data_IF_249141700014
#
_entry.id   IF_249141700014
#
_cell.length_a   1.000
_cell.length_b   1.000
_cell.length_c   1.000
_cell.angle_alpha   90.00
_cell.angle_beta   90.00
_cell.angle_gamma   90.00
#
_symmetry.space_group_name_H-M   'P 1'
#
loop_
_entity.id
_entity.type
_entity.pdbx_description
1 polymer ?
#
# COMPACT_ATOMS: atom_id res chain seq x y z
N UNK A 1 -16.81 7.94 2.92
CA UNK A 1 -15.71 7.70 3.87
C UNK A 1 -14.41 7.03 3.47
N UNK A 2 -13.83 5.80 3.75
CA UNK A 2 -12.80 4.92 3.42
C UNK A 2 -12.04 5.29 1.83
N UNK A 3 -13.29 5.11 1.00
CA UNK A 3 -13.10 5.27 -0.97
C UNK A 3 -12.22 6.72 -0.54
N UNK A 4 -12.97 7.61 0.21
CA UNK A 4 -12.27 8.81 -0.18
C UNK A 4 -11.08 9.26 0.35
N UNK A 5 -10.73 8.15 1.58
CA UNK A 5 -9.24 8.69 2.02
C UNK A 5 -8.30 7.52 1.23
N UNK A 6 -9.03 6.56 0.59
CA UNK A 6 -8.13 5.76 0.06
C UNK A 6 -7.82 6.88 -1.63
N UNK A 7 -8.55 7.13 -2.30
CA UNK A 7 -7.82 8.09 -3.07
C UNK A 7 -7.34 9.17 -2.53
N UNK A 8 -7.64 10.06 -1.50
CA UNK A 8 -6.45 11.29 -1.02
C UNK A 8 -5.16 10.70 -0.83
N UNK A 9 -5.06 9.50 -0.16
CA UNK A 9 -3.81 8.80 0.37
C UNK A 9 -2.82 8.32 -0.68
N UNK A 10 -3.68 7.64 -1.79
CA UNK A 10 -2.79 7.06 -2.88
C UNK A 10 -2.30 8.39 -3.79
N UNK A 11 -2.92 9.26 -4.10
CA UNK A 11 -2.78 10.56 -5.01
C UNK A 11 -1.72 11.08 -4.31
N UNK A 12 -1.13 11.41 -2.59
CA UNK A 12 -0.51 12.09 -1.68
C UNK A 12 0.92 11.00 -2.50
N UNK A 13 0.76 9.65 -2.11
CA UNK A 13 2.12 8.89 -2.56
C UNK A 13 2.22 8.89 -3.73
N UNK A 14 1.56 9.01 -4.85
CA UNK A 14 2.09 8.85 -6.21
C UNK A 14 2.49 10.46 -6.67
N UNK A 15 2.40 11.28 -5.50
CA UNK A 15 2.78 12.51 -6.15
C UNK A 15 4.18 12.60 -5.11
N UNK A 16 4.50 12.21 -3.89
CA UNK A 16 5.65 11.74 -3.29
C UNK A 16 6.77 11.08 -4.37
N UNK A 17 6.64 10.02 -4.78
CA UNK A 17 6.98 8.37 -5.42
C UNK A 17 6.29 7.85 -6.30
N UNK A 18 5.95 7.84 -7.52
CA UNK A 18 5.13 6.80 -8.31
C UNK A 18 5.57 5.80 -8.87
N UNK A 19 6.33 5.42 -8.02
CA UNK A 19 7.15 4.11 -8.41
C UNK A 19 7.13 3.04 -6.86
N UNK A 20 7.00 3.78 -6.02
CA UNK A 20 7.15 2.98 -4.63
C UNK A 20 5.60 3.46 -3.82
N UNK A 21 5.10 3.01 -3.57
CA UNK A 21 3.94 3.18 -2.48
C UNK A 21 3.96 1.80 -1.42
N UNK A 22 3.83 3.22 -0.07
CA UNK A 22 3.67 1.86 1.37
C UNK A 22 2.83 2.78 1.67
N UNK A 23 1.94 1.63 2.99
CA UNK A 23 0.81 1.84 4.19
C UNK A 23 1.59 1.36 5.17
N UNK A 24 1.64 2.09 6.46
CA UNK A 24 1.86 1.18 7.51
C UNK A 24 0.65 0.99 8.31
N UNK A 25 0.59 0.19 9.76
CA UNK A 25 -0.13 0.41 10.79
C UNK A 25 0.18 1.57 11.20
N UNK A 26 1.08 2.21 11.36
CA UNK A 26 1.02 3.63 12.03
C UNK A 26 0.25 4.43 11.70
N UNK A 27 0.42 4.64 10.25
CA UNK A 27 -0.35 5.62 9.59
C UNK A 27 -1.63 5.41 9.68
N UNK A 28 -2.64 3.86 9.50
CA UNK A 28 -3.33 3.57 8.90
C UNK A 28 -4.23 3.50 10.58
N UNK A 29 -4.15 2.65 11.38
CA UNK A 29 -4.50 2.44 12.25
C UNK A 29 -4.45 3.55 13.54
N UNK A 30 -3.12 4.44 13.88
CA UNK A 30 -2.96 5.59 14.38
C UNK A 30 -3.46 6.71 14.44
N UNK A 31 -2.77 7.07 13.46
CA UNK A 31 -2.73 8.22 12.44
C UNK A 31 -4.23 8.85 11.96
N UNK A 32 -4.88 7.89 10.80
CA UNK A 32 -6.46 7.92 10.52
C UNK A 32 -7.04 7.36 11.58
N UNK A 33 -6.84 6.81 12.49
CA UNK A 33 -7.66 6.19 13.41
C UNK A 33 -8.79 5.27 12.84
N UNK A 34 -8.15 4.43 11.61
CA UNK A 34 -9.32 3.14 10.82
C UNK A 34 -9.61 2.21 12.37
N UNK A 35 -10.74 1.20 11.84
CA UNK A 35 -10.76 0.39 12.74
C UNK A 35 -10.23 -0.72 11.48
N UNK A 36 -10.12 -1.98 12.44
CA UNK A 36 -9.69 -3.36 11.54
C UNK A 36 -10.58 -3.23 9.97
N UNK A 37 -11.68 -3.69 10.22
CA UNK A 37 -12.69 -3.53 9.45
C UNK A 37 -12.56 -2.85 8.05
N UNK A 38 -11.92 -1.31 8.53
CA UNK A 38 -12.19 -0.17 7.71
C UNK A 38 -10.85 -0.28 7.07
N UNK A 39 -9.40 -0.57 8.12
CA UNK A 39 -8.02 -1.11 6.98
C UNK A 39 -8.34 -1.96 6.15
N UNK A 40 -8.62 -2.95 6.64
CA UNK A 40 -9.26 -4.30 5.45
C UNK A 40 -9.37 -3.63 4.03
N UNK A 41 -11.00 -3.05 4.18
CA UNK A 41 -11.53 -2.33 3.42
C UNK A 41 -10.27 -1.27 2.43
N UNK A 42 -9.61 -0.59 3.10
CA UNK A 42 -8.69 0.59 2.56
C UNK A 42 -7.62 0.04 1.67
N UNK A 43 -7.06 -1.52 2.26
CA UNK A 43 -6.15 -2.29 1.93
C UNK A 43 -6.51 -2.88 0.51
N UNK A 44 -7.86 -3.47 0.26
CA UNK A 44 -8.28 -3.59 -0.73
C UNK A 44 -8.55 -2.80 -2.10
N UNK A 45 -9.20 -1.64 -1.66
CA UNK A 45 -9.17 -0.65 -2.43
C UNK A 45 -7.76 -0.06 -2.91
N UNK A 46 -6.97 0.19 -2.18
CA UNK A 46 -6.01 0.35 -2.91
C UNK A 46 -5.12 -0.92 -3.85
N UNK A 47 -5.21 -1.75 -3.10
CA UNK A 47 -4.76 -3.26 -4.21
C UNK A 47 -5.58 -3.35 -5.34
N UNK A 48 -6.37 -3.06 -5.47
CA UNK A 48 -7.37 -3.04 -6.45
C UNK A 48 -6.73 -2.00 -7.63
N UNK A 49 -7.12 -0.42 -7.19
CA UNK A 49 -6.31 0.45 -7.61
C UNK A 49 -5.00 0.59 -8.51
N UNK A 50 -3.94 -0.09 -7.65
CA UNK A 50 -2.25 -0.18 -7.60
C UNK A 50 -2.64 -1.34 -8.94
N UNK A 51 -2.80 -2.34 -8.68
CA UNK A 51 -2.93 -2.96 -10.02
C UNK A 51 -3.44 -2.82 -11.11
N UNK A 52 -4.74 -1.92 -11.02
CA UNK A 52 -4.99 -1.79 -12.54
C UNK A 52 -3.89 -0.68 -13.02
N UNK A 53 -3.41 0.04 -12.00
CA UNK A 53 -2.34 0.63 -12.73
C UNK A 53 -0.87 0.20 -13.01
N UNK A 54 -0.84 -0.80 -13.24
CA UNK A 54 0.66 -1.64 -13.34
C UNK A 54 1.38 -1.71 -12.27
N UNK A 55 0.75 -1.95 -10.85
CA UNK A 55 1.92 -2.12 -9.73
C UNK A 55 2.13 -3.66 -9.56
N UNK A 56 3.07 -4.00 -9.10
CA UNK A 56 2.97 -5.72 -8.33
C UNK A 56 2.89 -5.26 -6.73
N UNK A 57 1.82 -5.53 -6.02
CA UNK A 57 1.66 -5.18 -4.71
C UNK A 57 1.83 -6.33 -3.71
N UNK A 58 1.98 -5.92 -2.19
CA UNK A 58 2.50 -7.01 -1.39
C UNK A 58 1.83 -6.44 -0.26
N UNK A 59 1.41 -7.02 0.60
CA UNK A 59 0.26 -7.13 1.81
C UNK A 59 1.19 -8.21 2.67
N UNK A 60 1.15 -7.89 4.02
CA UNK A 60 1.47 -8.59 5.49
C UNK A 60 2.17 -9.88 5.13
N UNK A 61 3.53 -9.66 5.79
CA UNK A 61 4.63 -10.68 5.98
C UNK A 61 4.58 -11.73 4.45
N UNK A 62 4.41 -11.47 3.27
CA UNK A 62 4.76 -11.37 2.35
C UNK A 62 6.12 -11.67 1.78
N UNK A 63 6.94 -12.32 1.46
CA UNK A 63 8.14 -12.17 0.90
C UNK A 63 8.08 -11.53 -1.02
N UNK A 64 8.67 -10.73 -0.67
CA UNK A 64 9.07 -9.67 -2.07
C UNK A 64 10.53 -9.66 -2.85
N UNK A 65 10.69 -9.88 -3.97
CA UNK A 65 11.58 -10.19 -4.38
C UNK A 65 11.90 -8.41 -5.54
N UNK A 66 12.72 -7.72 -5.29
CA UNK A 66 12.57 -5.70 -6.08
C UNK A 66 14.27 -5.97 -6.11
N UNK A 67 14.62 -5.97 -7.36
CA UNK A 67 15.94 -5.11 -7.74
C UNK A 67 16.93 -6.62 -7.05
N UNK A 68 16.66 -7.72 -7.90
CA UNK A 68 17.65 -9.13 -7.27
C UNK A 68 17.61 -9.41 -5.90
N UNK A 69 16.95 -8.41 -5.14
CA UNK A 69 17.35 -9.10 -3.84
C UNK A 69 15.75 -9.30 -3.00
N UNK A 70 15.64 -10.59 -2.45
CA UNK A 70 14.45 -10.71 -1.34
C UNK A 70 14.70 -9.78 -0.26
N UNK A 71 13.40 -9.50 0.37
CA UNK A 71 12.86 -8.69 1.11
C UNK A 71 11.67 -9.17 1.56
N UNK A 72 11.66 -8.95 2.70
CA UNK A 72 10.70 -8.91 3.46
C UNK A 72 9.68 -7.58 3.54
N UNK A 73 8.53 -7.76 3.90
CA UNK A 73 7.43 -6.95 4.18
C UNK A 73 8.00 -6.77 5.54
N UNK A 74 7.87 -5.51 6.32
CA UNK A 74 8.37 -5.11 7.54
C UNK A 74 7.40 -5.41 8.32
N UNK A 75 7.15 -5.90 9.37
CA UNK A 75 5.99 -5.98 10.36
C UNK A 75 4.88 -4.74 10.65
N UNK A 76 5.69 -3.38 10.45
CA UNK A 76 4.38 -2.75 10.75
C UNK A 76 4.33 -1.86 9.21
N UNK A 77 4.51 -2.77 8.43
CA UNK A 77 4.41 -2.38 6.81
C UNK A 77 2.96 -3.30 6.38
N UNK A 78 2.03 -2.30 5.97
CA UNK A 78 0.50 -3.54 5.34
C UNK A 78 0.36 -3.64 4.36
N UNK A 79 0.96 -2.46 3.65
CA UNK A 79 0.78 -2.92 1.91
C UNK A 79 2.06 -1.89 0.82
N UNK A 80 2.91 -3.00 0.69
CA UNK A 80 4.03 -2.21 -0.02
C UNK A 80 3.29 -2.53 -1.98
N UNK A 81 3.50 -1.32 -2.59
CA UNK A 81 3.49 -1.47 -3.88
C UNK A 81 4.41 -1.07 -4.82
N UNK A 82 5.06 -1.49 -5.98
CA UNK A 82 5.97 -1.16 -6.73
C UNK A 82 5.46 -0.87 -8.47
N UNK A 83 5.89 0.14 -9.13
CA UNK A 83 5.18 0.03 -10.17
C UNK A 83 6.35 -1.00 -11.41
N UNK A 84 5.65 -1.68 -12.03
CA UNK A 84 6.47 -2.61 -13.09
C UNK A 84 6.84 -1.60 -14.21
N UNK A 85 7.90 -1.26 -14.59
CA UNK A 85 8.46 -0.58 -15.57
C UNK A 85 8.40 -1.67 -16.91
N UNK A 86 8.12 -2.94 -16.81
CA UNK A 86 7.87 -3.59 -18.09
C UNK A 86 6.89 -2.97 -19.35
#
# INVERSE_FOLDING_TARGET
MVKQLCTMLLDSKMAENENFIRFTFYELRVKNNLSEKQTDEFLRLCMTYLENKGYEVYVGNTRYSYNNATQNVQPNELLIAFKNDK
#
